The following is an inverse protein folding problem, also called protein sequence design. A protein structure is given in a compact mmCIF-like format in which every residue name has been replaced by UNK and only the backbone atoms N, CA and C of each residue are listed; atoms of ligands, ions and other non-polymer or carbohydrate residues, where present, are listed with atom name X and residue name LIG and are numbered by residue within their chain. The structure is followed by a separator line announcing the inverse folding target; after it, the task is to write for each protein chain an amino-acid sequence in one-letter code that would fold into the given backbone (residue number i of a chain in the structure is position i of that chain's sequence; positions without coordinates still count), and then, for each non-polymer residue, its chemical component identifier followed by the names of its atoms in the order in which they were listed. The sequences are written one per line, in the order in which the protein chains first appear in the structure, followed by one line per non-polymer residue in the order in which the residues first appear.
data_IF_471272571172
#
_entry.id   IF_471272571172
#
_cell.length_a   1.000
_cell.length_b   1.000
_cell.length_c   1.000
_cell.angle_alpha   90.00
_cell.angle_beta   90.00
_cell.angle_gamma   90.00
#
_symmetry.space_group_name_H-M   'P 1'
#
loop_
_entity.id
_entity.type
_entity.pdbx_description
1 polymer ?
#
# COMPACT_ATOMS: atom_id res chain seq x y z
N UNK A 1 -0.88 3.31 10.97
CA UNK A 1 -1.30 2.62 11.79
C UNK A 1 -0.34 2.95 13.07
N UNK A 2 0.57 1.99 13.22
CA UNK A 2 1.85 2.41 14.47
C UNK A 2 1.96 3.60 15.26
N UNK A 3 2.13 4.58 14.11
CA UNK A 3 2.34 5.62 14.52
C UNK A 3 0.85 6.53 15.69
N UNK A 4 -0.38 5.72 15.40
CA UNK A 4 -1.18 6.44 16.00
C UNK A 4 -1.74 5.17 17.08
N UNK A 5 -0.75 4.39 17.48
CA UNK A 5 -0.87 2.93 18.55
C UNK A 5 -1.13 2.07 18.19
N UNK A 6 -1.88 1.91 17.00
CA UNK A 6 -2.45 0.58 16.27
C UNK A 6 -1.47 -0.26 15.53
N UNK A 7 -1.38 -1.93 16.43
CA UNK A 7 -1.04 -3.08 16.01
C UNK A 7 -2.04 -3.78 14.61
N UNK A 8 -2.27 -4.41 13.45
CA UNK A 8 -3.04 -5.33 13.50
C UNK A 8 -2.85 -6.45 13.87
N UNK A 9 -3.61 -7.53 14.17
CA UNK A 9 -3.57 -8.93 14.64
C UNK A 9 -4.17 -9.73 13.81
N UNK A 10 -4.37 -10.72 14.49
CA UNK A 10 -5.07 -11.91 13.59
C UNK A 10 -4.46 -12.64 12.09
N UNK A 11 -5.43 -13.39 11.75
CA UNK A 11 -5.49 -13.67 9.76
C UNK A 11 -6.04 -12.42 9.27
N UNK A 12 -5.77 -12.49 7.82
CA UNK A 12 -5.91 -11.56 7.11
C UNK A 12 -6.07 -10.01 7.35
N UNK A 13 -4.57 -10.07 8.24
CA UNK A 13 -4.36 -8.58 8.91
C UNK A 13 -4.04 -7.47 7.31
N UNK A 14 -3.96 -7.87 6.47
CA UNK A 14 -4.06 -6.81 5.20
C UNK A 14 -5.49 -5.72 5.05
N UNK A 15 -6.28 -7.14 5.43
CA UNK A 15 -7.55 -6.23 5.26
C UNK A 15 -7.58 -4.98 6.48
N UNK A 16 -7.86 -5.36 7.48
CA UNK A 16 -7.59 -4.12 8.70
C UNK A 16 -6.26 -3.28 8.02
N UNK A 17 -5.49 -3.23 7.73
CA UNK A 17 -4.35 -2.11 7.14
C UNK A 17 -5.28 -1.59 5.86
N UNK A 18 -5.68 -2.28 4.95
CA UNK A 18 -6.18 -1.35 3.76
C UNK A 18 -7.48 -0.63 4.21
N UNK A 19 -8.67 -1.01 5.13
CA UNK A 19 -9.22 -0.65 5.74
C UNK A 19 -8.84 0.54 6.51
N UNK A 20 -7.51 0.64 7.19
CA UNK A 20 -7.44 1.78 8.19
C UNK A 20 -6.72 2.35 7.66
N UNK A 21 -6.02 2.61 6.08
CA UNK A 21 -5.55 3.60 4.85
C UNK A 21 -6.29 4.15 4.53
N UNK A 22 -7.79 3.67 4.28
CA UNK A 22 -9.07 4.85 3.59
C UNK A 22 -9.56 5.95 4.63
N UNK A 23 -8.97 5.74 5.82
CA UNK A 23 -9.55 6.45 7.09
C UNK A 23 -8.38 8.05 6.69
N UNK A 24 -7.10 7.44 5.77
CA UNK A 24 -6.28 9.06 5.57
C UNK A 24 -5.73 8.84 4.27
N UNK A 25 -5.84 8.25 3.58
CA UNK A 25 -5.31 8.30 2.14
C UNK A 25 -6.66 8.36 1.15
N UNK A 26 -6.31 8.96 -0.06
CA UNK A 26 -7.48 9.11 -0.96
C UNK A 26 -8.21 7.94 -1.58
N UNK A 27 -9.12 7.71 -2.01
CA UNK A 27 -9.61 6.49 -2.45
C UNK A 27 -8.96 5.93 -3.69
N UNK A 28 -8.51 6.66 -4.48
CA UNK A 28 -7.55 5.51 -5.75
C UNK A 28 -6.38 5.40 -4.97
N UNK A 29 -5.40 5.99 -4.33
CA UNK A 29 -4.42 5.21 -3.03
C UNK A 29 -4.23 4.48 -2.65
N UNK A 30 -5.81 4.18 -2.06
CA UNK A 30 -6.53 2.65 -1.35
C UNK A 30 -5.98 1.66 -2.50
N UNK A 31 -7.07 1.87 -3.69
CA UNK A 31 -7.01 1.37 -4.75
C UNK A 31 -5.87 0.36 -4.79
N UNK A 32 -4.86 1.45 -5.52
CA UNK A 32 -3.40 1.16 -5.98
C UNK A 32 -2.78 0.55 -5.00
N UNK A 33 -2.63 0.68 -3.78
CA UNK A 33 -2.38 0.24 -2.81
C UNK A 33 -2.15 -1.55 -2.48
N UNK A 34 -3.95 -1.76 -2.32
CA UNK A 34 -4.68 -3.16 -2.27
C UNK A 34 -4.41 -3.73 -3.66
N UNK A 35 -4.15 -3.23 -5.17
CA UNK A 35 -3.79 -4.10 -6.08
C UNK A 35 -1.88 -4.15 -6.08
N UNK A 36 -1.66 -3.50 -5.45
CA UNK A 36 0.23 -3.61 -5.47
C UNK A 36 0.16 -4.60 -4.49
N UNK A 37 -0.28 -4.47 -3.35
CA UNK A 37 -0.61 -6.01 -2.71
C UNK A 37 -0.91 -7.35 -3.34
N UNK A 38 -1.79 -7.52 -4.09
CA UNK A 38 -2.39 -8.24 -4.82
C UNK A 38 -1.61 -9.17 -5.65
N UNK A 39 -0.97 -8.43 -6.11
CA UNK A 39 -0.29 -8.17 -7.60
C UNK A 39 1.03 -8.69 -6.93
N UNK A 40 1.96 -8.11 -6.19
CA UNK A 40 2.99 -9.15 -5.01
C UNK A 40 2.72 -10.55 -4.98
N UNK A 41 1.40 -10.60 -4.60
CA UNK A 41 1.37 -12.24 -4.02
C UNK A 41 1.11 -13.12 -5.43
N UNK A 42 0.76 -12.42 -6.78
CA UNK A 42 0.97 -13.42 -7.48
C UNK A 42 1.69 -13.55 -8.34
N UNK A 43 2.69 -12.51 -8.47
CA UNK A 43 3.92 -12.11 -9.20
C UNK A 43 5.17 -13.18 -8.75
N UNK A 44 4.76 -14.24 -7.42
CA UNK A 44 5.49 -14.79 -6.95
C UNK A 44 5.52 -15.74 -7.40
N UNK A 45 4.04 -16.36 -7.88
CA UNK A 45 3.94 -17.89 -7.78
C UNK A 45 3.16 -17.88 -9.15
N UNK A 46 2.60 -17.44 -10.06
CA UNK A 46 2.08 -17.55 -11.12
C UNK A 46 2.60 -16.82 -12.54
N UNK A 47 3.41 -15.98 -12.69
CA UNK A 47 3.67 -15.02 -13.89
C UNK A 47 5.13 -14.53 -13.50
N UNK A 48 6.15 -14.93 -13.23
CA UNK A 48 7.73 -14.32 -13.88
C UNK A 48 7.35 -14.10 -15.47
N UNK A 49 7.42 -13.14 -15.77
CA UNK A 49 7.55 -12.64 -16.93
C UNK A 49 6.39 -11.78 -17.85
N UNK A 50 5.21 -11.42 -17.01
CA UNK A 50 4.20 -10.68 -17.48
C UNK A 50 4.54 -9.27 -17.02
N UNK A 51 4.70 -8.60 -16.50
CA UNK A 51 4.55 -7.45 -16.10
C UNK A 51 5.70 -6.68 -16.99
N UNK A 52 5.35 -5.77 -17.79
CA UNK A 52 6.05 -4.77 -18.56
C UNK A 52 6.74 -3.84 -17.77
N UNK A 53 7.89 -3.34 -18.76
CA UNK A 53 8.66 -2.14 -17.99
C UNK A 53 7.68 -0.93 -17.93
N UNK A 54 6.49 -0.78 -18.56
CA UNK A 54 5.61 0.44 -18.27
C UNK A 54 5.06 0.11 -17.08
N UNK A 55 4.35 -1.14 -17.04
CA UNK A 55 3.75 -1.48 -15.65
C UNK A 55 4.85 -1.11 -14.36
N UNK A 56 5.89 -1.51 -14.37
CA UNK A 56 7.04 -1.36 -13.39
C UNK A 56 7.53 -0.54 -13.08
N UNK A 57 6.99 0.47 -14.18
CA UNK A 57 7.60 2.07 -13.84
C UNK A 57 6.40 2.75 -13.21
N UNK A 58 5.11 2.66 -13.67
CA UNK A 58 3.96 2.92 -13.13
C UNK A 58 3.95 2.44 -11.31
N UNK A 59 4.49 0.93 -10.81
CA UNK A 59 4.26 0.32 -9.74
C UNK A 59 5.17 0.58 -8.76
N UNK A 60 6.51 1.50 -9.49
CA UNK A 60 7.53 1.67 -8.44
C UNK A 60 7.38 3.32 -8.29
N UNK A 61 6.86 3.83 -9.27
CA UNK A 61 6.44 5.45 -9.18
C UNK A 61 5.27 5.64 -8.37
N UNK A 62 4.07 5.32 -8.22
CA UNK A 62 3.17 5.17 -7.33
C UNK A 62 3.62 4.73 -5.86
N UNK A 63 4.33 2.92 -5.83
CA UNK A 63 4.83 3.18 -4.91
C UNK A 63 5.79 4.66 -3.80
N UNK A 64 6.34 5.55 -4.55
CA UNK A 64 7.03 6.33 -4.17
C UNK A 64 5.95 7.79 -3.63
N UNK A 65 5.02 7.56 -4.64
CA UNK A 65 4.05 8.78 -4.09
C UNK A 65 3.32 8.71 -2.96
N UNK A 66 3.35 7.60 -2.95
CA UNK A 66 2.13 6.79 -1.52
C UNK A 66 2.97 6.79 -0.43
N UNK A 67 4.28 6.19 -0.57
CA UNK A 67 4.99 6.49 0.72
C UNK A 67 5.74 7.99 0.95
N UNK A 68 6.03 8.88 0.29
CA UNK A 68 5.84 10.25 0.15
C UNK A 68 4.33 11.13 1.17
N UNK A 69 3.52 10.39 0.84
CA UNK A 69 2.03 11.20 1.38
C UNK A 69 1.89 10.12 2.82
N UNK A 70 2.19 9.43 2.72
CA UNK A 70 2.31 8.71 4.42
C UNK A 70 3.23 9.07 5.35
N UNK A 71 4.62 10.00 4.55
CA UNK A 71 5.56 10.32 5.61
C UNK A 71 4.82 11.59 5.94
N UNK A 72 4.27 12.47 4.98
CA UNK A 72 3.77 13.51 6.38
C UNK A 72 2.31 13.55 7.19
N UNK A 73 1.83 12.24 6.94
CA UNK A 73 0.54 12.00 7.75
C UNK A 73 1.32 11.50 9.15
N UNK A 74 2.17 10.56 8.70
CA UNK A 74 3.13 10.17 9.82
C UNK A 74 3.75 11.29 10.89
N UNK A 75 4.43 12.39 9.77
CA UNK A 75 5.16 13.51 10.91
C UNK A 75 4.28 14.39 11.32
N UNK A 76 2.99 14.56 10.76
CA UNK A 76 2.00 15.30 11.61
C UNK A 76 1.45 14.80 12.61
N UNK A 77 1.02 13.54 12.72
CA UNK A 77 0.99 12.44 14.17
C UNK A 77 1.66 12.62 15.06
N UNK A 78 3.17 13.05 15.04
CA UNK A 78 3.95 13.23 16.00
C UNK A 78 4.35 14.61 16.59
N UNK A 79 3.18 15.64 16.18
CA UNK A 79 2.66 16.84 16.90
C UNK A 79 2.09 17.09 17.50
#
# INVERSE_FOLDING_TARGET
MFSRGFRPSGSNQHISVVKFSSCFLGKDDVIIFDRMRRKRNNSLYDSAGLISQTEADFAVNKAEMLVKKIEVIVCDASK
#
